data_IF_761255431684
#
_entry.id   IF_761255431684
#
_cell.length_a   1.000
_cell.length_b   1.000
_cell.length_c   1.000
_cell.angle_alpha   90.00
_cell.angle_beta   90.00
_cell.angle_gamma   90.00
#
_symmetry.space_group_name_H-M   'P 1'
#
loop_
_entity.id
_entity.type
_entity.pdbx_description
1 polymer ?
#
# COMPACT_ATOMS: atom_id res chain seq x y z
N UNK A 1 -9.58 19.92 -3.62
CA UNK A 1 -8.30 18.68 -4.07
C UNK A 1 -7.47 18.88 -2.39
N UNK A 2 -6.31 18.03 -1.86
CA UNK A 2 -5.43 18.48 -0.45
C UNK A 2 -4.63 18.72 -1.35
N UNK A 3 -3.84 19.72 -0.14
CA UNK A 3 -2.92 20.23 -1.00
C UNK A 3 -1.86 20.52 0.27
N UNK A 4 -0.25 20.81 -0.22
CA UNK A 4 0.65 21.07 1.13
C UNK A 4 0.28 21.51 2.30
N UNK A 5 -0.77 22.92 1.88
CA UNK A 5 -0.53 23.75 2.88
C UNK A 5 -1.93 22.67 4.13
N UNK A 6 -2.53 21.92 3.64
CA UNK A 6 -3.68 21.29 3.94
C UNK A 6 -3.15 20.06 5.36
N UNK A 7 -1.93 19.71 4.99
CA UNK A 7 -0.89 19.04 5.70
C UNK A 7 -0.33 19.47 6.87
N UNK A 8 -0.30 18.81 7.85
CA UNK A 8 -0.11 18.80 9.16
C UNK A 8 0.61 17.67 10.02
N UNK A 9 1.92 17.28 10.81
CA UNK A 9 2.29 16.42 11.70
C UNK A 9 0.81 15.94 12.35
N UNK A 10 -0.04 14.75 12.58
CA UNK A 10 -0.59 14.10 13.51
C UNK A 10 -1.63 14.28 12.25
N UNK A 11 -1.77 15.05 10.99
CA UNK A 11 -3.21 14.72 10.10
C UNK A 11 -3.58 13.08 9.74
N UNK A 12 -4.67 12.61 9.44
CA UNK A 12 -5.78 11.82 9.44
C UNK A 12 -5.64 11.35 7.59
N UNK A 13 -5.45 10.83 6.80
CA UNK A 13 -5.49 10.41 5.64
C UNK A 13 -6.10 8.81 5.30
N UNK A 14 -7.35 9.28 4.65
CA UNK A 14 -7.72 8.12 3.63
C UNK A 14 -7.07 7.87 2.94
N UNK A 15 -6.85 6.60 1.60
CA UNK A 15 -6.61 6.57 0.27
C UNK A 15 -8.15 5.78 -0.47
N UNK A 16 -8.24 7.22 -1.19
CA UNK A 16 -9.41 6.84 -2.07
C UNK A 16 -9.14 6.38 -3.52
N UNK A 17 -8.31 6.04 -3.75
CA UNK A 17 -7.42 4.86 -5.20
C UNK A 17 -7.05 4.26 -4.65
N UNK A 18 -6.81 2.82 -5.47
CA UNK A 18 -6.04 1.75 -5.22
C UNK A 18 -4.36 2.26 -5.83
N UNK A 19 -3.16 2.40 -4.49
CA UNK A 19 -2.14 2.69 -5.05
C UNK A 19 -0.78 2.14 -4.39
N UNK A 20 0.48 2.20 -4.80
CA UNK A 20 1.29 1.36 -4.41
C UNK A 20 0.94 0.39 -3.38
N UNK A 21 0.76 -0.56 -4.63
CA UNK A 21 0.01 -2.15 -3.81
C UNK A 21 -1.05 -1.89 -2.36
N UNK A 22 -1.55 -0.83 -2.14
CA UNK A 22 -2.96 -1.03 -0.86
C UNK A 22 -4.36 -0.51 -1.71
N UNK A 23 -5.33 -1.28 -0.36
CA UNK A 23 -6.53 -0.64 -1.22
C UNK A 23 -7.06 0.29 -0.65
N UNK A 24 -8.18 0.53 -2.03
CA UNK A 24 -9.13 1.94 -0.89
C UNK A 24 -9.82 1.59 0.21
N UNK A 25 -9.75 3.30 0.85
CA UNK A 25 -10.11 3.30 2.43
C UNK A 25 -8.79 2.76 3.50
N UNK A 26 -7.84 2.58 2.98
CA UNK A 26 -6.94 2.36 4.14
C UNK A 26 -6.52 4.12 4.99
N UNK A 27 -6.75 4.08 5.91
CA UNK A 27 -6.45 5.18 7.05
C UNK A 27 -4.89 4.91 7.19
N UNK A 28 -4.26 6.07 7.33
CA UNK A 28 -3.14 6.74 7.80
C UNK A 28 -2.81 7.65 8.43
N UNK A 29 -1.81 8.01 9.39
CA UNK A 29 -1.39 9.30 10.16
C UNK A 29 -0.65 9.92 9.73
N UNK A 30 -0.23 11.52 9.19
CA UNK A 30 0.53 11.68 8.91
C UNK A 30 1.95 12.05 9.93
N UNK A 31 3.00 11.24 9.75
CA UNK A 31 3.78 11.33 11.12
C UNK A 31 4.92 12.18 10.89
N UNK A 32 5.80 12.76 9.50
CA UNK A 32 6.53 13.85 9.57
C UNK A 32 6.43 14.08 7.90
N UNK A 33 6.40 15.78 7.82
CA UNK A 33 6.84 16.34 6.92
C UNK A 33 8.09 16.65 6.63
N UNK A 34 8.39 16.77 5.51
CA UNK A 34 9.90 17.35 5.28
C UNK A 34 10.15 17.77 3.38
N UNK A 35 11.34 17.92 3.26
CA UNK A 35 12.21 18.40 1.91
C UNK A 35 13.29 17.35 1.69
N UNK A 36 13.23 16.68 1.01
CA UNK A 36 14.47 16.32 0.58
C UNK A 36 15.46 16.37 0.06
N UNK A 37 16.69 16.04 0.45
CA UNK A 37 18.32 16.88 -0.41
C UNK A 37 18.03 17.37 -1.64
N UNK A 38 16.99 17.07 -2.60
CA UNK A 38 16.64 17.42 -4.00
C UNK A 38 15.68 18.55 -4.09
N UNK A 39 15.25 18.69 -2.57
CA UNK A 39 14.61 20.34 -2.83
C UNK A 39 12.97 20.01 -2.98
N UNK A 40 12.82 18.18 -2.90
CA UNK A 40 11.36 17.55 -3.31
C UNK A 40 10.70 17.96 -2.09
N UNK A 41 9.58 18.10 -1.56
CA UNK A 41 8.68 17.85 -0.63
C UNK A 41 8.06 16.25 -0.65
N UNK A 42 8.10 16.29 0.66
CA UNK A 42 8.01 14.28 0.93
C UNK A 42 6.56 14.39 2.31
N UNK A 43 6.27 13.97 2.80
CA UNK A 43 5.54 13.28 3.76
C UNK A 43 5.70 12.00 3.84
N UNK A 44 5.93 11.53 5.60
CA UNK A 44 5.59 10.44 6.06
C UNK A 44 4.30 9.73 6.03
N UNK A 45 3.70 8.80 5.61
CA UNK A 45 2.29 8.24 6.22
C UNK A 45 2.46 7.08 6.92
N UNK A 46 2.37 6.82 8.69
CA UNK A 46 2.03 5.26 9.04
C UNK A 46 0.90 5.19 9.04
N UNK A 47 0.59 3.74 8.37
CA UNK A 47 -1.34 3.48 8.65
C UNK A 47 -1.77 2.91 9.57
N UNK A 48 -2.81 2.77 9.91
CA UNK A 48 -3.26 2.74 11.22
C UNK A 48 -4.11 1.39 11.18
N UNK A 49 -4.72 1.11 10.10
CA UNK A 49 -4.91 -0.27 9.99
C UNK A 49 -3.32 -1.35 8.96
N UNK A 50 -3.21 -2.40 9.30
CA UNK A 50 -2.43 -2.95 9.04
C UNK A 50 -3.18 -3.85 7.60
N UNK A 51 -2.63 -3.77 6.64
CA UNK A 51 -3.54 -4.88 5.97
C UNK A 51 -3.62 -6.20 6.34
N UNK A 52 -4.42 -6.90 6.11
CA UNK A 52 -4.69 -8.51 6.74
C UNK A 52 -4.04 -9.23 5.64
N UNK A 53 -3.30 -9.95 6.20
CA UNK A 53 -2.20 -10.91 5.50
C UNK A 53 -0.72 -10.19 5.38
N UNK A 54 -0.06 -9.56 6.37
CA UNK A 54 0.81 -8.43 6.09
C UNK A 54 1.69 -8.79 7.62
N UNK A 55 2.14 -10.49 7.50
CA UNK A 55 3.13 -10.47 9.18
C UNK A 55 4.12 -9.99 8.26
N UNK A 56 4.32 -8.31 9.09
CA UNK A 56 5.58 -7.83 8.74
C UNK A 56 6.41 -7.38 10.41
N UNK A 57 7.78 -7.66 10.83
CA UNK A 57 8.51 -7.45 11.58
C UNK A 57 8.32 -6.51 12.47
N UNK A 58 8.36 -5.93 13.75
CA UNK A 58 8.14 -4.64 14.31
C UNK A 58 9.42 -3.96 14.38
N UNK A 59 9.49 -2.70 14.03
CA UNK A 59 10.78 -1.47 14.04
C UNK A 59 10.65 -0.27 13.03
N UNK A 60 10.60 -0.63 12.11
CA UNK A 60 10.71 0.40 11.02
C UNK A 60 10.03 0.50 9.48
N UNK A 61 8.68 -0.78 9.32
CA UNK A 61 7.91 -0.80 8.16
C UNK A 61 6.36 0.14 8.19
N UNK A 62 6.39 0.86 9.37
CA UNK A 62 5.08 1.37 9.32
C UNK A 62 4.85 2.95 8.17
N UNK A 63 5.59 3.42 8.18
CA UNK A 63 5.64 4.68 7.34
C UNK A 63 6.57 4.86 5.67
N UNK A 64 5.63 5.16 5.47
CA UNK A 64 5.63 5.01 3.86
C UNK A 64 5.89 6.55 3.24
N UNK A 65 6.99 6.95 2.51
CA UNK A 65 7.55 8.16 1.91
C UNK A 65 6.48 8.30 0.83
N UNK A 66 6.05 9.82 0.65
CA UNK A 66 5.22 10.13 -0.25
C UNK A 66 5.24 11.43 -0.54
N UNK A 67 4.82 11.32 -1.88
CA UNK A 67 5.09 12.78 -2.54
C UNK A 67 3.95 13.99 -2.20
N UNK A 68 4.34 15.20 -3.16
CA UNK A 68 3.14 16.21 -3.06
C UNK A 68 1.84 15.25 -4.27
N UNK A 69 2.68 15.08 -5.22
CA UNK A 69 1.85 14.30 -6.33
C UNK A 69 0.66 13.00 -5.91
N UNK A 70 1.43 12.88 -4.56
CA UNK A 70 0.44 11.15 -4.18
C UNK A 70 -0.72 12.01 -3.52
N UNK A 71 -0.63 13.32 -3.22
CA UNK A 71 -2.01 13.50 -2.38
C UNK A 71 -3.11 13.74 -2.60
N UNK A 72 -3.31 13.72 -4.34
CA UNK A 72 -4.13 13.76 -5.54
C UNK A 72 -5.18 12.11 -4.68
N UNK A 73 -4.70 11.01 -4.36
CA UNK A 73 -5.13 9.77 -4.01
C UNK A 73 -5.38 9.61 -2.14
N UNK A 74 -5.21 10.78 -1.72
CA UNK A 74 -5.88 11.12 -0.50
C UNK A 74 -7.17 11.98 -0.03
N UNK A 75 -7.92 11.70 0.53
CA UNK A 75 -8.78 12.63 1.63
C UNK A 75 -8.26 12.87 2.78
N UNK A 76 -8.05 14.06 3.51
CA UNK A 76 -7.80 14.25 4.82
C UNK A 76 -9.10 14.09 5.54
N UNK A 77 -9.09 13.66 6.78
CA UNK A 77 -10.13 12.85 7.65
C UNK A 77 -9.85 14.36 8.95
N UNK A 78 -10.78 15.17 9.34
CA UNK A 78 -10.47 16.16 10.09
C UNK A 78 -10.62 15.93 11.92
N UNK A 79 -11.30 14.50 12.46
CA UNK A 79 -12.10 14.17 13.11
C UNK A 79 -11.18 12.62 13.62
N UNK A 80 -10.84 12.53 14.91
CA UNK A 80 -10.32 11.25 15.51
C UNK A 80 -12.14 10.13 15.47
N UNK A 81 -13.04 10.53 15.35
CA UNK A 81 -14.26 10.49 15.78
C UNK A 81 -14.46 9.54 14.26
N UNK A 82 -14.58 10.24 13.46
CA UNK A 82 -14.47 9.95 12.07
C UNK A 82 -13.65 8.79 11.83
N UNK A 83 -12.39 8.98 12.01
CA UNK A 83 -11.11 7.64 12.07
C UNK A 83 -11.80 6.24 12.57
N UNK A 84 -12.04 6.51 13.69
CA UNK A 84 -12.87 5.34 14.42
C UNK A 84 -14.12 4.81 13.98
N UNK A 85 -15.27 5.32 13.42
CA UNK A 85 -15.72 4.90 12.99
C UNK A 85 -15.54 4.40 11.04
N UNK A 86 -14.57 4.93 10.57
CA UNK A 86 -14.31 4.18 9.42
C UNK A 86 -13.67 2.88 10.07
N UNK A 87 -12.68 3.11 11.07
CA UNK A 87 -11.73 1.99 11.53
C UNK A 87 -12.85 0.71 12.35
N UNK A 88 -14.33 0.78 12.49
CA UNK A 88 -15.06 -0.35 12.69
C UNK A 88 -15.96 -0.64 11.28
N UNK A 89 -15.80 0.18 10.72
CA UNK A 89 -16.50 -0.63 9.12
C UNK A 89 -16.14 -1.66 8.79
N UNK A 90 -17.12 -2.31 8.53
CA UNK A 90 -15.89 -4.08 8.09
C UNK A 90 -15.93 -3.61 6.52
N UNK A 91 -14.14 -4.42 6.23
CA UNK A 91 -13.75 -3.88 4.97
C UNK A 91 -14.34 -4.01 3.70
N UNK A 92 -14.74 -3.28 2.48
CA UNK A 92 -15.42 -3.38 1.84
C UNK A 92 -15.24 -5.19 1.44
N UNK A 93 -16.52 -5.70 1.18
CA UNK A 93 -16.48 -6.87 0.50
C UNK A 93 -14.98 -7.27 -0.37
N UNK A 94 -14.66 -8.00 -0.06
CA UNK A 94 -13.28 -8.12 -1.42
C UNK A 94 -14.04 -8.42 -2.64
N UNK A 95 -14.10 -7.99 -3.38
CA UNK A 95 -14.31 -8.30 -5.27
C UNK A 95 -13.49 -9.47 -4.71
N UNK A 96 -14.08 -10.81 -5.57
CA UNK A 96 -13.38 -12.01 -5.99
C UNK A 96 -12.79 -11.17 -6.50
N UNK A 97 -11.32 -11.57 -6.33
CA UNK A 97 -9.65 -11.40 -7.08
C UNK A 97 -9.69 -12.38 -8.59
N UNK A 98 -10.31 -11.63 -9.42
CA UNK A 98 -10.66 -12.33 -10.66
C UNK A 98 -9.70 -13.32 -10.59
N UNK A 99 -9.86 -14.76 -11.18
CA UNK A 99 -9.67 -15.91 -10.55
C UNK A 99 -8.22 -15.33 -11.67
N UNK A 100 -7.01 -15.42 -10.76
CA UNK A 100 -5.81 -15.42 -11.85
C UNK A 100 -5.78 -16.90 -12.26
N UNK A 101 -5.64 -17.02 -13.46
CA UNK A 101 -6.47 -18.20 -13.92
C UNK A 101 -5.37 -18.94 -13.19
N UNK A 102 -5.79 -20.26 -12.19
CA UNK A 102 -5.25 -20.70 -11.50
C UNK A 102 -4.52 -21.53 -12.39
N UNK A 103 -3.59 -21.60 -13.15
CA UNK A 103 -2.38 -22.89 -13.90
C UNK A 103 -3.11 -23.82 -13.57
N UNK A 104 -3.98 -24.95 -13.91
CA UNK A 104 -3.91 -26.14 -13.26
C UNK A 104 -3.08 -26.69 -13.13
N UNK A 105 -2.85 -27.73 -11.75
CA UNK A 105 -1.58 -28.24 -11.24
C UNK A 105 -0.35 -28.78 -12.05
N UNK A 106 -0.76 -29.44 -13.10
CA UNK A 106 0.35 -29.86 -14.13
C UNK A 106 1.03 -29.06 -14.65
N UNK A 107 0.32 -27.73 -15.18
CA UNK A 107 1.19 -26.41 -15.52
C UNK A 107 2.07 -25.64 -14.76
N UNK A 108 2.02 -26.12 -13.75
CA UNK A 108 3.24 -25.90 -12.70
C UNK A 108 4.31 -26.75 -12.30
N UNK A 109 4.71 -26.53 -14.15
CA UNK A 109 6.15 -26.88 -14.25
C UNK A 109 7.02 -26.75 -13.26
N UNK A 110 7.77 -27.44 -12.17
CA UNK A 110 9.16 -27.16 -12.25
C UNK A 110 10.07 -26.18 -12.76
N UNK A 111 10.49 -25.08 -12.07
CA UNK A 111 11.81 -24.32 -12.41
C UNK A 111 13.38 -25.13 -12.40
N UNK A 112 12.74 -26.45 -11.99
CA UNK A 112 14.14 -26.43 -11.59
C UNK A 112 14.15 -28.26 -11.84
N UNK A 113 13.92 -28.28 -13.10
CA UNK A 113 14.09 -29.66 -13.62
C UNK A 113 15.13 -29.77 -15.36
N UNK A 114 16.31 -29.84 -14.80
CA UNK A 114 17.60 -30.23 -16.11
C UNK A 114 17.39 -29.30 -17.18
N UNK A 115 17.84 -28.26 -17.22
CA UNK A 115 19.04 -28.60 -18.30
C UNK A 115 19.64 -30.31 -18.70
N UNK A 116 18.55 -30.80 -19.92
CA UNK A 116 18.80 -31.75 -20.36
C UNK A 116 19.50 -31.23 -21.57
N UNK A 117 20.88 -31.40 -21.49
CA UNK A 117 21.97 -31.41 -22.30
C UNK A 117 21.21 -32.61 -23.28
N UNK A 118 20.49 -32.03 -24.58
CA UNK A 118 20.49 -33.50 -25.79
C UNK A 118 20.71 -32.28 -26.81
N UNK A 119 21.91 -31.62 -27.44
CA UNK A 119 23.02 -32.91 -27.67
C UNK A 119 24.03 -32.18 -28.16
N UNK A 120 25.40 -32.99 -27.43
CA UNK A 120 26.58 -32.97 -28.02
C UNK A 120 26.95 -34.01 -28.75
N UNK A 121 27.29 -33.73 -29.92
CA UNK A 121 28.14 -35.11 -30.76
C UNK A 121 27.29 -35.53 -31.72
N UNK A 122 26.73 -35.51 -33.01
CA UNK A 122 27.69 -36.12 -34.30
C UNK A 122 28.25 -35.29 -35.19
#
# INVERSE_FOLDING_TARGET
MLTRSDLSQGAYLRLKTPRLGKPVGLIGAVYALGTDQAGDWYFQLRFLNPPQGTRIRAGSQWSLNLHENDLEHFERIDTWDHVRQLLREPPPPKTPRSEEMKLPAYMRGNADLNQLRLFEDF
#
